data_IF_587559710318
#
_entry.id   IF_587559710318
#
_cell.length_a   1.000
_cell.length_b   1.000
_cell.length_c   1.000
_cell.angle_alpha   90.00
_cell.angle_beta   90.00
_cell.angle_gamma   90.00
#
_symmetry.space_group_name_H-M   'P 1'
#
loop_
_entity.id
_entity.type
_entity.pdbx_description
1 polymer ?
#
# COMPACT_ATOMS: atom_id res chain seq x y z
N UNK A 1 -0.54 -41.09 -13.45
CA UNK A 1 -1.15 -40.22 -14.40
C UNK A 1 -2.49 -41.42 -14.89
N UNK A 2 -2.06 -42.27 -14.84
CA UNK A 2 -3.50 -43.63 -15.17
C UNK A 2 -4.87 -43.31 -14.33
N UNK A 3 -4.88 -43.40 -12.65
CA UNK A 3 -5.66 -43.23 -12.41
C UNK A 3 -6.62 -41.45 -12.12
N UNK A 4 -5.85 -40.63 -12.75
CA UNK A 4 -6.05 -39.18 -12.92
C UNK A 4 -7.36 -39.27 -14.41
N UNK A 5 -6.94 -39.71 -15.39
CA UNK A 5 -7.57 -40.12 -16.53
C UNK A 5 -9.13 -41.01 -16.35
N UNK A 6 -9.19 -41.99 -15.50
CA UNK A 6 -9.87 -42.70 -15.21
C UNK A 6 -10.71 -42.13 -14.37
N UNK A 7 -10.78 -41.17 -13.23
CA UNK A 7 -11.54 -40.45 -12.96
C UNK A 7 -12.45 -39.48 -13.31
N UNK A 8 -11.60 -38.68 -14.57
CA UNK A 8 -12.35 -37.60 -15.65
C UNK A 8 -13.29 -38.75 -16.51
N UNK A 9 -13.12 -39.97 -16.91
CA UNK A 9 -13.79 -40.62 -17.66
C UNK A 9 -15.22 -40.50 -17.05
N UNK A 10 -15.58 -41.36 -15.73
CA UNK A 10 -16.26 -41.37 -14.85
C UNK A 10 -17.19 -39.98 -14.24
N UNK A 11 -16.80 -38.83 -14.13
CA UNK A 11 -17.32 -37.72 -13.84
C UNK A 11 -17.96 -37.03 -15.41
N UNK A 12 -17.36 -37.29 -16.83
CA UNK A 12 -17.99 -37.29 -17.97
C UNK A 12 -19.48 -37.64 -17.69
N UNK A 13 -19.62 -39.31 -17.63
CA UNK A 13 -21.02 -39.96 -17.37
C UNK A 13 -22.09 -39.25 -16.97
N UNK A 14 -21.56 -39.43 -15.98
CA UNK A 14 -22.56 -38.32 -14.71
C UNK A 14 -22.95 -37.48 -14.77
N UNK A 15 -22.83 -36.37 -15.75
CA UNK A 15 -23.07 -35.24 -16.08
C UNK A 15 -24.25 -35.14 -16.92
N UNK A 16 -24.89 -36.62 -17.83
CA UNK A 16 -25.80 -36.67 -18.64
C UNK A 16 -27.25 -37.38 -18.37
N UNK A 17 -27.48 -37.27 -17.35
CA UNK A 17 -28.81 -37.67 -16.92
C UNK A 17 -28.91 -37.33 -15.55
N UNK A 18 -30.56 -37.01 -15.80
CA UNK A 18 -31.78 -36.47 -15.11
C UNK A 18 -32.05 -36.20 -13.69
N UNK A 19 -32.65 -34.92 -13.76
CA UNK A 19 -33.66 -34.41 -12.31
C UNK A 19 -33.37 -34.11 -11.31
N UNK A 20 -33.82 -33.27 -10.63
CA UNK A 20 -33.46 -32.45 -9.43
C UNK A 20 -33.07 -32.96 -7.69
N UNK A 21 -32.92 -34.75 -7.80
CA UNK A 21 -32.54 -35.49 -6.88
C UNK A 21 -30.94 -35.25 -7.37
N UNK A 22 -30.56 -35.24 -8.75
CA UNK A 22 -29.33 -35.19 -9.56
C UNK A 22 -28.55 -34.17 -9.13
N UNK A 23 -29.04 -32.89 -9.22
CA UNK A 23 -28.36 -31.64 -8.76
C UNK A 23 -27.85 -31.55 -7.29
N UNK A 24 -28.10 -31.91 -6.66
CA UNK A 24 -27.77 -32.03 -4.43
C UNK A 24 -26.43 -33.26 -4.76
N UNK A 25 -26.69 -34.21 -5.00
CA UNK A 25 -25.86 -35.20 -5.84
C UNK A 25 -24.51 -34.79 -6.38
N UNK A 26 -24.49 -34.37 -7.31
CA UNK A 26 -23.56 -33.77 -8.35
C UNK A 26 -23.22 -32.39 -7.40
N UNK A 27 -23.27 -31.37 -6.95
CA UNK A 27 -22.95 -30.61 -6.06
C UNK A 27 -21.99 -31.48 -5.00
N UNK A 28 -22.09 -32.03 -4.29
CA UNK A 28 -21.43 -32.39 -3.75
C UNK A 28 -20.12 -33.55 -3.79
N UNK A 29 -20.84 -33.93 -5.12
CA UNK A 29 -19.72 -34.67 -5.63
C UNK A 29 -18.75 -33.50 -6.38
N UNK A 30 -18.78 -32.63 -7.02
CA UNK A 30 -17.87 -31.43 -7.55
C UNK A 30 -16.85 -31.10 -6.19
N UNK A 31 -17.55 -30.81 -5.39
CA UNK A 31 -17.48 -30.12 -3.80
C UNK A 31 -16.16 -31.06 -3.49
N UNK A 32 -16.40 -32.50 -3.27
CA UNK A 32 -15.04 -33.71 -2.97
C UNK A 32 -14.19 -33.11 -4.07
N UNK A 33 -14.48 -33.25 -5.30
CA UNK A 33 -13.31 -33.60 -6.32
C UNK A 33 -12.46 -32.21 -5.96
N UNK A 34 -13.20 -31.18 -5.80
CA UNK A 34 -12.42 -29.87 -6.19
C UNK A 34 -11.36 -30.30 -4.40
N UNK A 35 -11.61 -30.51 -3.12
CA UNK A 35 -11.28 -30.73 -2.26
C UNK A 35 -10.07 -31.58 -2.45
N UNK A 36 -10.34 -32.88 -3.03
CA UNK A 36 -9.37 -33.83 -3.83
C UNK A 36 -7.91 -33.23 -4.20
N UNK A 37 -8.00 -32.10 -5.03
CA UNK A 37 -6.87 -31.31 -5.28
C UNK A 37 -6.42 -30.28 -4.46
N UNK A 38 -7.09 -29.82 -3.81
CA UNK A 38 -6.96 -28.62 -2.68
C UNK A 38 -7.57 -29.13 -1.60
N UNK A 39 -6.65 -29.28 -0.26
CA UNK A 39 -7.11 -30.11 0.86
C UNK A 39 -6.93 -27.95 1.46
N UNK A 40 -6.51 -27.35 1.06
CA UNK A 40 -6.50 -26.46 1.77
C UNK A 40 -8.05 -25.62 2.06
N UNK A 41 -9.06 -25.99 0.88
CA UNK A 41 -9.96 -25.48 0.12
C UNK A 41 -11.44 -26.14 1.59
N UNK A 42 -12.42 -25.09 2.06
CA UNK A 42 -13.22 -25.60 2.65
C UNK A 42 -14.63 -26.16 2.08
N UNK A 43 -15.11 -27.19 2.30
CA UNK A 43 -15.97 -27.59 1.91
C UNK A 43 -17.68 -26.44 2.37
N UNK A 44 -17.28 -25.81 2.99
CA UNK A 44 -18.53 -25.10 3.62
C UNK A 44 -18.80 -23.48 2.58
N UNK A 45 -17.19 -23.38 2.30
CA UNK A 45 -16.87 -21.84 1.63
C UNK A 45 -17.31 -22.71 0.18
N UNK A 46 -16.71 -23.67 -0.25
CA UNK A 46 -17.25 -24.35 -1.51
C UNK A 46 -19.19 -24.42 -1.75
N UNK A 47 -19.71 -24.63 -0.61
CA UNK A 47 -21.27 -24.52 -0.91
C UNK A 47 -21.82 -22.85 -0.62
N UNK A 48 -20.71 -22.11 -0.32
CA UNK A 48 -21.16 -20.77 -0.41
C UNK A 48 -21.50 -20.06 -1.67
N UNK A 49 -19.62 -20.60 -1.99
CA UNK A 49 -19.60 -20.28 -3.76
C UNK A 49 -20.92 -20.38 -4.43
N UNK A 50 -20.89 -21.79 -4.33
CA UNK A 50 -21.62 -22.69 -5.41
C UNK A 50 -23.25 -21.81 -5.03
N UNK A 51 -24.23 -21.53 -4.10
CA UNK A 51 -25.29 -21.10 -3.47
C UNK A 51 -25.49 -19.35 -3.86
N UNK A 52 -23.89 -18.58 -4.07
CA UNK A 52 -23.86 -17.36 -4.27
C UNK A 52 -23.81 -17.33 -6.02
N UNK A 53 -23.19 -18.05 -6.64
CA UNK A 53 -22.32 -18.06 -7.75
C UNK A 53 -22.67 -19.22 -8.57
N UNK A 54 -23.63 -20.04 -8.12
CA UNK A 54 -24.00 -21.09 -9.01
C UNK A 54 -22.85 -22.44 -9.55
N UNK A 55 -23.92 -23.29 -9.69
CA UNK A 55 -22.78 -25.00 -10.04
C UNK A 55 -21.76 -24.73 -11.09
N UNK A 56 -22.27 -23.59 -12.21
CA UNK A 56 -21.27 -23.66 -13.38
C UNK A 56 -19.64 -23.08 -13.01
N UNK A 57 -19.94 -22.20 -12.13
CA UNK A 57 -18.32 -21.61 -11.51
C UNK A 57 -17.69 -22.50 -10.68
N UNK A 58 -18.43 -23.60 -9.87
CA UNK A 58 -17.63 -24.86 -9.53
C UNK A 58 -17.42 -25.73 -10.60
N UNK A 59 -18.46 -26.00 -11.86
CA UNK A 59 -17.37 -26.83 -12.86
C UNK A 59 -16.59 -25.64 -13.67
N UNK A 60 -16.23 -24.94 -13.57
CA UNK A 60 -15.15 -23.77 -14.13
C UNK A 60 -13.90 -24.56 -13.64
N UNK A 61 -13.84 -24.16 -12.04
CA UNK A 61 -12.72 -24.54 -10.96
C UNK A 61 -12.47 -25.82 -10.99
N UNK A 62 -12.65 -27.16 -11.37
CA UNK A 62 -13.11 -28.44 -10.97
C UNK A 62 -12.27 -28.89 -12.71
N UNK A 63 -12.83 -28.19 -13.64
CA UNK A 63 -11.67 -27.95 -14.62
C UNK A 63 -10.65 -27.61 -15.04
N UNK A 64 -10.60 -26.01 -14.39
CA UNK A 64 -8.96 -26.26 -14.28
C UNK A 64 -7.92 -26.99 -13.35
N UNK A 65 -8.72 -27.37 -12.37
CA UNK A 65 -8.17 -28.81 -11.53
C UNK A 65 -7.32 -29.77 -12.68
N UNK A 66 -8.36 -30.25 -13.33
CA UNK A 66 -8.26 -31.53 -14.26
C UNK A 66 -7.46 -31.16 -15.12
N UNK A 67 -7.58 -29.87 -15.89
CA UNK A 67 -6.28 -29.58 -17.18
C UNK A 67 -5.04 -29.36 -16.46
N UNK A 68 -4.70 -29.29 -15.46
CA UNK A 68 -3.58 -28.63 -14.53
C UNK A 68 -3.44 -27.19 -14.73
N UNK A 69 -4.64 -26.22 -15.30
CA UNK A 69 -4.43 -25.16 -15.80
C UNK A 69 -4.67 -24.32 -14.58
N UNK A 70 -4.93 -24.72 -13.34
CA UNK A 70 -5.07 -23.78 -11.76
C UNK A 70 -4.23 -23.49 -11.88
N UNK A 71 -4.57 -21.81 -11.59
CA UNK A 71 -3.81 -21.02 -10.44
C UNK A 71 -4.87 -19.93 -9.95
N UNK A 72 -4.09 -19.40 -8.79
CA UNK A 72 -4.94 -18.78 -7.96
C UNK A 72 -5.81 -17.89 -8.42
N UNK A 73 -5.60 -16.82 -9.74
CA UNK A 73 -5.69 -15.87 -10.84
C UNK A 73 -7.22 -16.79 -11.38
N UNK A 74 -7.95 -17.78 -11.39
CA UNK A 74 -8.77 -18.48 -11.42
C UNK A 74 -10.11 -17.93 -10.77
N UNK A 75 -9.95 -17.47 -9.94
CA UNK A 75 -11.05 -16.99 -9.10
C UNK A 75 -11.45 -15.57 -9.40
N UNK A 76 -10.10 -14.61 -9.72
CA UNK A 76 -10.60 -13.23 -10.20
C UNK A 76 -10.97 -13.51 -11.84
N UNK A 77 -10.80 -14.44 -12.17
CA UNK A 77 -11.17 -14.81 -13.91
C UNK A 77 -12.39 -15.30 -13.78
N UNK A 78 -12.99 -15.76 -12.61
CA UNK A 78 -14.79 -16.12 -12.45
C UNK A 78 -15.12 -15.14 -11.68
N UNK A 79 -14.89 -14.52 -11.03
CA UNK A 79 -15.83 -14.22 -9.90
C UNK A 79 -15.53 -12.26 -9.78
N UNK A 80 -14.33 -11.80 -10.42
CA UNK A 80 -13.80 -10.58 -10.54
C UNK A 80 -13.30 -10.34 -9.19
N UNK A 81 -12.95 -11.30 -8.05
CA UNK A 81 -12.22 -11.49 -6.97
C UNK A 81 -11.77 -12.58 -6.63
N UNK A 82 -10.19 -12.17 -6.21
CA UNK A 82 -9.33 -13.11 -5.59
C UNK A 82 -10.44 -14.45 -4.15
N UNK A 83 -9.27 -15.68 -4.31
CA UNK A 83 -10.34 -16.30 -3.34
C UNK A 83 -9.83 -15.22 -1.85
N UNK A 84 -9.03 -15.02 -2.00
CA UNK A 84 -9.08 -13.82 -0.12
C UNK A 84 -9.94 -13.64 0.04
N UNK A 85 -10.24 -12.94 -0.72
CA UNK A 85 -11.36 -11.62 -1.38
C UNK A 85 -13.05 -12.47 -0.63
N UNK A 86 -13.20 -13.45 -1.71
CA UNK A 86 -13.99 -14.41 -1.38
C UNK A 86 -14.21 -15.01 -0.02
N UNK A 87 -13.15 -15.63 0.35
CA UNK A 87 -13.20 -16.42 1.85
C UNK A 87 -13.21 -15.28 2.46
N UNK A 88 -13.11 -13.92 2.89
CA UNK A 88 -12.78 -13.08 4.02
C UNK A 88 -14.68 -12.58 3.46
N UNK A 89 -15.43 -12.38 2.77
CA UNK A 89 -16.88 -12.20 2.52
C UNK A 89 -17.29 -12.85 3.28
N UNK A 90 -17.14 -14.44 2.74
CA UNK A 90 -17.66 -15.74 3.59
C UNK A 90 -17.72 -15.85 4.92
N UNK A 91 -16.84 -15.12 5.79
CA UNK A 91 -16.50 -15.04 7.40
C UNK A 91 -16.50 -13.61 7.53
N UNK A 92 -17.12 -13.19 6.98
CA UNK A 92 -17.72 -11.58 7.17
C UNK A 92 -16.88 -10.81 7.72
N UNK A 93 -15.47 -10.99 7.33
CA UNK A 93 -14.07 -10.09 7.81
C UNK A 93 -14.57 -8.53 7.67
N UNK A 94 -15.50 -8.27 6.48
CA UNK A 94 -15.41 -6.82 6.42
C UNK A 94 -16.86 -6.30 6.67
N UNK A 95 -17.45 -6.81 7.75
CA UNK A 95 -18.54 -6.58 8.59
C UNK A 95 -18.18 -5.54 9.86
N UNK A 96 -18.42 -4.11 9.75
CA UNK A 96 -17.93 -3.72 10.91
C UNK A 96 -16.12 -3.43 11.24
N UNK A 97 -15.15 -4.19 10.24
CA UNK A 97 -14.09 -3.24 10.45
C UNK A 97 -13.81 -2.41 9.70
N UNK A 98 -13.09 -1.30 10.17
CA UNK A 98 -12.94 0.04 10.47
C UNK A 98 -11.45 0.10 9.57
N UNK A 99 -11.04 -1.15 9.94
CA UNK A 99 -9.05 -0.68 9.55
C UNK A 99 -9.50 -1.58 7.81
N UNK A 100 -10.81 -1.19 6.70
CA UNK A 100 -10.72 -2.27 5.59
C UNK A 100 -12.02 -1.27 4.77
N UNK A 101 -11.38 -0.87 4.00
CA UNK A 101 -12.14 0.42 2.49
C UNK A 101 -12.13 -0.57 1.42
N UNK A 102 -12.97 -0.08 0.63
CA UNK A 102 -14.16 -0.73 -0.58
C UNK A 102 -13.62 -0.13 -1.52
N UNK A 103 -12.85 -0.32 -2.41
CA UNK A 103 -12.98 0.60 -4.06
C UNK A 103 -13.68 -0.16 -4.78
N UNK A 104 -14.56 0.52 -5.44
CA UNK A 104 -15.38 0.05 -6.77
C UNK A 104 -14.61 0.35 -7.96
N UNK A 105 -14.03 -0.04 -8.27
CA UNK A 105 -13.21 -0.03 -9.41
C UNK A 105 -13.09 -1.77 -9.61
N UNK A 106 -13.08 -1.54 -11.71
CA UNK A 106 -13.55 -3.07 -12.40
C UNK A 106 -12.17 -3.36 -13.23
N UNK A 107 -11.17 -2.58 -13.74
CA UNK A 107 -10.40 -2.71 -14.64
C UNK A 107 -8.98 -2.60 -14.21
N UNK A 108 -8.58 -2.03 -13.49
CA UNK A 108 -7.55 -1.71 -13.02
C UNK A 108 -7.40 -0.81 -11.28
N UNK A 109 -6.54 -1.39 -10.77
CA UNK A 109 -6.36 -0.42 -9.67
C UNK A 109 -4.83 0.87 -9.81
N UNK A 110 -5.24 1.54 -9.77
CA UNK A 110 -3.90 2.72 -9.67
C UNK A 110 -3.83 3.47 -8.10
N UNK A 111 -2.55 3.03 -7.94
CA UNK A 111 -2.01 3.37 -6.43
C UNK A 111 -0.74 3.98 -6.48
N UNK A 112 -0.73 6.18 -6.23
CA UNK A 112 -0.14 6.56 -6.18
C UNK A 112 0.48 6.72 -5.09
N UNK A 113 2.04 7.07 -5.11
CA UNK A 113 3.05 7.63 -3.84
C UNK A 113 3.58 8.64 -4.05
N UNK A 114 3.49 9.41 -3.23
CA UNK A 114 4.71 10.81 -3.12
C UNK A 114 5.12 10.68 -1.80
N UNK A 115 6.48 11.49 -1.51
CA UNK A 115 7.83 11.40 -0.47
C UNK A 115 6.66 12.23 0.78
N UNK A 116 7.56 13.04 1.26
CA UNK A 116 7.40 13.58 2.72
C UNK A 116 6.60 14.66 2.46
N UNK A 117 5.60 14.72 3.25
CA UNK A 117 4.74 15.96 3.60
C UNK A 117 4.37 16.49 4.83
N UNK A 118 4.97 18.00 4.99
CA UNK A 118 4.49 18.98 6.12
C UNK A 118 4.49 19.92 6.03
N UNK A 119 2.94 19.91 6.48
CA UNK A 119 1.53 20.66 6.63
C UNK A 119 1.55 21.56 7.94
N UNK A 120 3.10 21.40 8.59
CA UNK A 120 3.20 22.54 9.98
C UNK A 120 2.92 23.75 9.96
N UNK A 121 2.30 24.15 10.82
CA UNK A 121 1.97 25.44 11.23
C UNK A 121 3.14 26.74 11.33
N UNK A 122 3.76 25.95 12.38
CA UNK A 122 5.21 26.30 12.73
C UNK A 122 5.97 25.98 11.91
N UNK A 123 5.74 26.03 10.60
CA UNK A 123 6.98 25.71 9.55
C UNK A 123 6.65 26.71 8.29
N UNK A 124 7.69 27.43 7.20
CA UNK A 124 7.23 28.65 6.62
C UNK A 124 6.09 28.40 5.27
N UNK A 125 6.26 26.76 5.20
CA UNK A 125 5.10 26.30 3.93
C UNK A 125 3.68 26.77 4.14
N UNK A 126 3.08 26.50 5.73
CA UNK A 126 1.49 26.83 6.26
C UNK A 126 1.33 28.60 5.77
N UNK A 127 2.07 29.30 6.26
CA UNK A 127 2.21 30.71 6.22
C UNK A 127 2.24 31.45 4.70
N UNK A 128 2.91 30.72 4.04
CA UNK A 128 2.96 30.70 2.87
C UNK A 128 1.63 30.19 2.04
N UNK A 129 0.88 29.08 2.06
CA UNK A 129 -0.35 28.65 1.73
C UNK A 129 -1.40 29.29 2.24
N UNK A 130 -1.43 29.63 3.14
CA UNK A 130 -2.58 30.88 3.68
C UNK A 130 -2.68 32.42 3.43
N UNK A 131 -1.12 32.74 2.91
CA UNK A 131 -1.06 33.95 1.94
C UNK A 131 -1.25 33.73 0.24
N UNK A 132 -1.39 32.59 -0.34
CA UNK A 132 -1.57 32.94 -1.69
C UNK A 132 -3.22 32.31 -1.60
N UNK A 133 -4.07 31.99 -0.38
CA UNK A 133 -5.33 31.92 -1.02
C UNK A 133 -6.23 30.93 -1.63
N UNK A 134 -5.43 30.32 -2.19
CA UNK A 134 -5.74 29.30 -3.44
C UNK A 134 -6.37 28.13 -2.83
N UNK A 135 -6.07 27.61 -1.81
CA UNK A 135 -5.90 26.26 -1.41
C UNK A 135 -4.88 25.56 -1.80
N UNK A 136 -5.17 24.05 -1.74
CA UNK A 136 -3.50 23.00 -2.45
C UNK A 136 -3.15 23.59 -4.13
N UNK A 137 -4.54 24.53 -4.65
CA UNK A 137 -3.39 24.88 -5.89
C UNK A 137 -2.13 26.14 -5.45
N UNK A 138 -2.02 27.04 -4.15
CA UNK A 138 -1.17 27.93 -4.24
C UNK A 138 0.12 26.85 -3.66
N UNK A 139 0.02 25.69 -3.30
CA UNK A 139 1.31 24.98 -2.84
C UNK A 139 1.77 23.59 -4.29
N UNK A 140 0.93 23.06 -5.08
CA UNK A 140 0.91 22.33 -5.87
C UNK A 140 0.20 22.70 -7.48
N UNK A 141 0.75 22.40 -8.21
CA UNK A 141 0.34 22.83 -9.52
C UNK A 141 -0.98 22.31 -9.77
N UNK A 142 -2.00 22.28 -11.14
CA UNK A 142 -3.22 22.10 -11.25
C UNK A 142 -2.69 20.81 -12.09
N UNK A 143 -1.82 20.43 -12.72
CA UNK A 143 -1.70 18.59 -13.08
C UNK A 143 -0.97 18.15 -11.98
N UNK A 144 -0.55 18.61 -11.33
CA UNK A 144 0.30 17.36 -9.93
C UNK A 144 -1.39 16.80 -8.89
N UNK A 145 -2.07 18.03 -8.88
CA UNK A 145 -3.22 18.02 -8.22
C UNK A 145 -4.03 16.35 -8.73
N UNK A 146 -4.26 16.64 -10.23
CA UNK A 146 -5.34 16.21 -11.40
C UNK A 146 -4.91 14.92 -11.35
N UNK A 147 -3.24 14.90 -11.13
CA UNK A 147 -2.59 13.47 -11.11
C UNK A 147 -2.86 12.37 -9.79
N UNK A 148 -2.86 13.52 -9.18
CA UNK A 148 -2.92 12.62 -7.24
C UNK A 148 -4.48 12.14 -7.26
N UNK A 149 -5.29 13.20 -7.48
CA UNK A 149 -7.03 12.86 -7.12
C UNK A 149 -7.57 12.00 -8.63
N UNK A 150 -6.80 11.23 -9.74
CA UNK A 150 -6.61 10.21 -10.65
C UNK A 150 -6.64 8.81 -10.14
N UNK A 151 -6.12 9.24 -9.02
CA UNK A 151 -5.75 7.66 -8.41
C UNK A 151 -6.82 6.98 -7.81
N UNK A 152 -7.10 5.60 -7.57
CA UNK A 152 -7.65 5.03 -6.64
C UNK A 152 -7.50 5.23 -5.17
N UNK A 153 -5.89 4.73 -5.24
CA UNK A 153 -5.31 5.46 -3.50
C UNK A 153 -4.31 5.90 -3.75
N UNK A 154 -4.16 7.48 -3.04
CA UNK A 154 -2.96 8.00 -2.79
C UNK A 154 -2.49 8.31 -1.37
N UNK A 155 -0.86 7.65 -1.34
CA UNK A 155 -0.38 7.23 -0.48
C UNK A 155 0.72 8.70 -0.37
N UNK A 156 1.00 9.04 1.23
CA UNK A 156 1.62 9.98 1.63
C UNK A 156 2.40 9.61 2.54
N UNK A 157 3.43 10.46 2.82
CA UNK A 157 3.97 10.32 4.37
C UNK A 157 3.70 11.58 4.99
N UNK A 158 2.69 11.53 6.28
CA UNK A 158 2.87 12.48 7.09
C UNK A 158 3.55 12.78 7.95
N UNK A 159 4.84 13.71 7.97
CA UNK A 159 5.39 13.98 8.85
C UNK A 159 5.46 15.03 9.21
N UNK A 160 4.59 15.17 10.29
CA UNK A 160 4.40 16.48 11.75
C UNK A 160 3.15 15.58 12.15
N UNK A 161 2.92 16.74 13.60
CA UNK A 161 2.10 16.13 14.67
C UNK A 161 0.53 16.90 13.81
N UNK A 162 -0.62 16.61 14.35
CA UNK A 162 -1.94 16.94 14.31
C UNK A 162 -2.43 17.28 15.66
N UNK A 163 -2.31 18.58 16.01
CA UNK A 163 -2.92 18.26 17.57
C UNK A 163 -2.62 19.97 17.77
N UNK A 164 -3.52 20.67 18.69
CA UNK A 164 -3.47 21.83 19.40
C UNK A 164 -3.17 21.83 20.50
N UNK A 165 -2.78 20.57 21.09
CA UNK A 165 -1.93 20.34 21.87
C UNK A 165 -0.60 19.51 22.45
N UNK A 166 -0.27 19.39 23.38
CA UNK A 166 1.01 18.83 23.74
C UNK A 166 1.93 19.83 23.96
N UNK A 167 3.54 19.30 24.17
CA UNK A 167 4.81 20.29 24.40
C UNK A 167 5.52 19.77 23.46
N UNK A 168 6.23 20.62 22.31
CA UNK A 168 7.66 20.22 21.56
C UNK A 168 8.91 20.18 22.35
N UNK A 169 8.95 18.38 21.79
CA UNK A 169 10.34 17.82 22.12
C UNK A 169 11.31 18.92 21.99
N UNK A 170 12.79 18.38 22.38
CA UNK A 170 13.81 19.01 22.47
C UNK A 170 14.89 18.65 21.46
N UNK A 171 14.16 19.01 20.22
CA UNK A 171 14.74 18.48 18.87
C UNK A 171 14.94 19.70 17.90
N UNK A 172 15.80 19.79 17.10
CA UNK A 172 16.35 21.23 16.40
C UNK A 172 14.46 21.54 15.52
N UNK A 173 14.43 20.75 14.60
CA UNK A 173 12.76 20.49 14.16
C UNK A 173 11.51 19.82 14.89
N UNK A 174 10.86 20.69 15.00
CA UNK A 174 9.25 20.24 15.49
C UNK A 174 8.26 20.48 14.60
N UNK A 175 7.32 19.31 13.93
CA UNK A 175 6.51 20.20 13.22
C UNK A 175 4.57 19.99 13.77
N UNK A 176 4.05 20.80 13.95
CA UNK A 176 2.41 21.08 14.34
C UNK A 176 1.88 21.64 13.45
N UNK A 177 0.67 20.72 12.80
CA UNK A 177 -0.24 21.33 12.18
C UNK A 177 -1.69 21.54 13.08
N UNK A 178 -2.61 22.55 13.00
CA UNK A 178 -3.81 22.29 13.74
C UNK A 178 -5.02 21.27 12.74
N UNK A 179 -5.60 21.15 13.38
CA UNK A 179 -6.66 19.66 12.78
C UNK A 179 -6.58 20.08 11.29
N UNK A 180 -7.65 21.22 11.35
CA UNK A 180 -7.89 21.92 10.19
C UNK A 180 -7.43 21.66 8.89
N UNK A 181 -5.81 21.56 8.99
CA UNK A 181 -5.13 21.27 7.87
C UNK A 181 -5.35 19.92 7.30
N UNK A 182 -5.96 19.17 8.03
CA UNK A 182 -6.52 17.94 6.93
C UNK A 182 -7.15 17.96 5.93
N UNK A 183 -7.83 18.83 5.64
CA UNK A 183 -8.67 19.80 4.29
C UNK A 183 -7.71 19.37 3.23
N UNK A 184 -6.54 19.71 3.33
CA UNK A 184 -5.51 19.66 2.27
C UNK A 184 -5.32 18.76 2.01
N UNK A 185 -5.32 17.25 3.09
CA UNK A 185 -5.25 15.98 2.19
C UNK A 185 -6.52 16.08 1.48
N UNK A 186 -7.67 15.62 1.88
CA UNK A 186 -8.91 15.97 0.80
C UNK A 186 -8.83 16.85 -0.35
N UNK A 187 -8.40 17.54 -0.36
CA UNK A 187 -7.60 18.74 -1.63
C UNK A 187 -7.09 17.75 -2.66
N UNK A 188 -6.05 17.39 -1.71
CA UNK A 188 -5.03 16.42 -2.59
C UNK A 188 -5.53 15.04 -3.12
N UNK A 189 -6.19 14.72 -2.14
CA UNK A 189 -7.21 13.23 -2.64
C UNK A 189 -5.98 12.35 -2.10
N UNK A 190 -5.60 12.69 -0.89
CA UNK A 190 -4.85 11.69 -0.18
C UNK A 190 -5.72 10.67 0.86
N UNK A 191 -5.37 9.46 0.64
CA UNK A 191 -6.35 8.29 1.00
C UNK A 191 -5.94 8.00 2.76
N UNK A 192 -4.24 7.57 2.15
CA UNK A 192 -4.08 6.81 3.53
C UNK A 192 -2.17 6.94 3.64
N UNK A 193 -2.29 7.46 4.67
CA UNK A 193 -1.02 7.82 5.38
C UNK A 193 0.36 7.32 6.45
N UNK A 194 1.11 7.05 6.15
CA UNK A 194 2.06 6.86 6.99
C UNK A 194 2.55 7.90 7.98
N UNK A 195 2.40 7.46 9.45
CA UNK A 195 2.70 8.07 10.61
C UNK A 195 3.53 7.69 11.40
N UNK A 196 4.78 6.30 10.65
CA UNK A 196 5.85 5.84 11.15
C UNK A 196 7.31 6.23 10.91
N UNK A 197 7.23 7.96 11.27
CA UNK A 197 8.67 9.04 11.33
C UNK A 197 9.10 9.54 12.98
N UNK A 198 10.18 9.73 11.87
CA UNK A 198 10.88 10.68 13.18
C UNK A 198 10.14 12.16 13.55
N UNK A 199 9.14 12.76 13.14
CA UNK A 199 8.15 13.98 13.47
C UNK A 199 6.87 13.73 14.36
N UNK A 200 6.61 12.04 14.17
CA UNK A 200 5.20 11.41 14.46
C UNK A 200 4.77 11.78 15.68
N UNK A 201 5.99 12.50 17.01
CA UNK A 201 6.26 12.39 18.58
C UNK A 201 6.83 13.45 18.51
N UNK A 202 6.82 14.87 17.66
CA UNK A 202 7.38 16.31 18.01
C UNK A 202 6.47 17.04 19.16
N UNK A 203 5.10 16.48 19.60
CA UNK A 203 4.78 17.27 20.94
C UNK A 203 4.49 16.58 21.67
N UNK A 204 5.04 14.97 21.65
CA UNK A 204 4.43 14.49 22.85
C UNK A 204 3.58 13.42 22.42
N UNK A 205 3.15 13.19 23.57
CA UNK A 205 2.33 11.79 23.35
C UNK A 205 0.93 12.34 23.14
N UNK A 206 -0.03 13.33 24.03
CA UNK A 206 -1.15 13.77 23.45
C UNK A 206 -1.38 13.94 22.04
N UNK A 207 -0.28 14.98 21.79
CA UNK A 207 -0.25 15.59 20.10
C UNK A 207 0.18 14.10 19.13
N UNK A 208 0.82 13.27 19.67
CA UNK A 208 0.42 11.96 18.72
C UNK A 208 -0.78 10.89 18.68
N UNK A 209 -1.58 11.09 20.09
CA UNK A 209 -2.99 10.43 20.17
C UNK A 209 -3.81 11.42 19.37
N UNK A 210 -3.97 12.72 19.23
CA UNK A 210 -4.56 13.64 18.80
C UNK A 210 -4.50 13.63 17.20
N UNK A 211 -2.73 13.10 16.81
CA UNK A 211 -2.62 12.78 15.10
C UNK A 211 -3.79 11.55 14.54
N UNK A 212 -3.83 10.70 15.43
CA UNK A 212 -4.52 9.23 15.43
C UNK A 212 -5.94 9.72 15.09
N UNK A 213 -6.15 10.67 16.00
CA UNK A 213 -7.77 10.99 16.25
C UNK A 213 -8.13 11.66 15.16
N UNK A 214 -7.40 12.84 14.77
CA UNK A 214 -7.93 13.54 13.43
C UNK A 214 -7.71 13.01 12.35
N UNK A 215 -7.04 11.90 12.03
CA UNK A 215 -6.66 11.20 10.79
C UNK A 215 -8.35 10.58 10.47
N UNK A 216 -8.69 10.12 11.77
CA UNK A 216 -9.22 9.24 11.69
C UNK A 216 -11.12 10.48 11.45
N UNK A 217 -10.99 11.06 12.52
CA UNK A 217 -12.44 12.14 11.67
C UNK A 217 -12.26 12.80 11.20
N UNK A 218 -11.38 12.87 9.98
CA UNK A 218 -11.28 13.08 8.61
C UNK A 218 -11.13 11.79 7.73
N UNK A 219 -11.36 10.77 8.09
CA UNK A 219 -11.52 9.88 6.95
C UNK A 219 -10.21 9.29 6.33
N UNK A 220 -9.46 9.88 7.08
CA UNK A 220 -7.87 9.40 6.29
C UNK A 220 -7.50 8.17 6.70
N UNK A 221 -7.30 7.01 6.27
CA UNK A 221 -6.55 5.81 6.47
C UNK A 221 -5.06 6.32 7.17
N UNK A 222 -4.46 5.25 8.35
CA UNK A 222 -3.82 5.30 8.80
C UNK A 222 -3.03 4.38 9.18
N UNK A 223 -1.17 4.34 9.13
CA UNK A 223 -0.16 3.30 9.40
C UNK A 223 0.92 3.67 10.30
N UNK A 224 1.57 2.52 11.21
CA UNK A 224 2.87 2.77 12.02
C UNK A 224 2.82 3.35 13.09
N UNK A 225 1.68 3.48 13.74
CA UNK A 225 1.75 4.14 14.61
C UNK A 225 -0.15 3.39 15.47
N UNK A 226 0.24 4.19 16.61
CA UNK A 226 -0.79 3.20 17.71
C UNK A 226 -1.03 3.30 18.99
N UNK A 227 -1.76 3.24 20.16
CA UNK A 227 -1.84 3.22 21.21
C UNK A 227 -0.96 2.07 22.04
N UNK A 228 -0.53 1.31 21.41
CA UNK A 228 -0.03 0.05 21.77
C UNK A 228 0.63 -0.37 20.38
N UNK A 229 1.78 -1.35 20.44
CA UNK A 229 2.86 -2.30 19.41
C UNK A 229 1.62 -2.76 18.60
N UNK A 230 0.34 -3.50 18.84
CA UNK A 230 -0.38 -4.24 17.89
C UNK A 230 -1.26 -3.11 17.07
N UNK A 231 -1.45 -2.20 17.59
CA UNK A 231 -2.51 -0.98 16.18
C UNK A 231 -1.30 -0.33 15.60
N UNK A 232 0.22 -0.12 16.24
CA UNK A 232 1.35 0.41 15.39
C UNK A 232 1.43 -0.49 14.47
N UNK A 233 1.80 -1.71 15.03
CA UNK A 233 2.03 -2.52 13.54
C UNK A 233 0.93 -3.50 13.20
N UNK A 234 -0.23 -2.75 12.89
CA UNK A 234 -1.21 -3.21 12.35
C UNK A 234 -1.01 -3.21 11.12
N UNK A 235 -1.71 -3.64 9.82
CA UNK A 235 -2.13 -3.56 8.07
C UNK A 235 -3.13 -2.39 8.53
N UNK A 236 -3.83 -2.07 7.24
CA UNK A 236 -4.67 -0.89 7.13
C UNK A 236 -4.85 -1.86 5.64
N UNK A 237 -6.00 -2.46 5.15
CA UNK A 237 -6.70 -2.83 3.65
C UNK A 237 -7.60 -2.08 2.71
N UNK A 238 -7.07 -2.18 1.72
CA UNK A 238 -7.79 -1.91 0.46
C UNK A 238 -8.43 -3.43 -0.23
N UNK A 239 -9.69 -3.15 -0.28
CA UNK A 239 -10.33 -4.11 -1.40
C UNK A 239 -10.93 -3.36 -2.63
N UNK A 240 -9.80 -3.23 -4.13
CA UNK A 240 -9.67 -2.92 -5.27
C UNK A 240 -9.85 -3.68 -5.89
N UNK A 241 -10.47 -3.37 -7.11
CA UNK A 241 -10.21 -4.61 -8.37
C UNK A 241 -10.26 -5.85 -7.83
N UNK A 242 -11.01 -6.49 -7.03
CA UNK A 242 -11.09 -7.68 -6.19
C UNK A 242 -10.18 -8.30 -5.87
N UNK A 243 -9.69 -7.17 -5.72
CA UNK A 243 -7.82 -7.70 -4.71
C UNK A 243 -7.43 -6.83 -3.44
N UNK A 244 -6.94 -7.78 -2.64
CA UNK A 244 -6.88 -7.42 -1.29
C UNK A 244 -5.73 -6.94 -1.17
N UNK A 245 -5.35 -5.60 -0.83
CA UNK A 245 -4.17 -4.75 -1.13
C UNK A 245 -4.07 -4.28 0.63
N UNK A 246 -2.47 -4.83 1.64
CA UNK A 246 -2.04 -4.20 2.85
C UNK A 246 -1.61 -3.82 2.75
N UNK A 247 -1.56 -2.43 3.48
CA UNK A 247 -0.66 -1.49 4.04
C UNK A 247 0.20 -1.81 5.37
N UNK A 248 1.60 -1.94 5.49
CA UNK A 248 1.92 -2.00 6.50
C UNK A 248 3.09 -0.27 6.59
N UNK A 249 3.38 0.51 7.51
CA UNK A 249 4.47 1.26 7.85
C UNK A 249 4.98 1.02 8.91
N UNK A 250 6.70 1.33 8.83
CA UNK A 250 7.42 0.91 10.42
C UNK A 250 8.66 2.25 9.89
N UNK A 251 9.24 2.76 10.79
CA UNK A 251 10.20 3.51 10.97
C UNK A 251 11.65 2.81 11.43
N UNK A 252 12.69 3.46 10.89
CA UNK A 252 14.39 3.48 11.04
C UNK A 252 14.96 4.54 10.91
N UNK A 253 14.35 5.71 11.03
CA UNK A 253 15.23 6.91 10.19
C UNK A 253 15.64 7.70 11.72
N UNK A 254 15.73 7.54 12.47
CA UNK A 254 16.66 8.23 13.69
C UNK A 254 17.92 7.87 14.40
N UNK A 255 19.00 8.82 14.16
CA UNK A 255 20.04 8.11 14.77
C UNK A 255 19.89 8.22 16.29
N UNK A 256 19.69 9.16 17.25
CA UNK A 256 19.17 9.31 18.22
C UNK A 256 17.93 9.28 18.46
N UNK A 257 17.49 7.78 18.87
CA UNK A 257 15.81 8.23 19.21
C UNK A 257 15.56 8.78 20.37
N UNK A 258 14.77 9.41 19.74
CA UNK A 258 13.96 10.70 20.07
C UNK A 258 12.05 9.78 20.31
N UNK A 259 11.94 9.69 19.12
CA UNK A 259 10.23 8.74 18.67
C UNK A 259 10.75 7.88 19.47
N UNK A 260 9.52 8.19 20.70
CA UNK A 260 8.93 6.90 21.18
C UNK A 260 8.66 5.46 20.16
N UNK A 261 8.90 4.46 20.52
CA UNK A 261 8.00 3.10 19.91
C UNK A 261 7.04 2.60 20.51
N UNK A 262 6.23 2.09 19.90
CA UNK A 262 4.97 1.35 20.88
C UNK A 262 5.24 0.80 21.26
N UNK A 263 4.71 0.23 22.61
CA UNK A 263 5.35 -1.09 23.71
C UNK A 263 3.66 -1.65 23.66
N UNK A 264 3.82 -2.96 24.45
CA UNK A 264 2.63 -3.73 24.40
C UNK A 264 1.48 -2.45 25.35
N UNK A 265 2.22 -1.48 26.59
CA UNK A 265 1.38 -0.59 27.59
C UNK A 265 1.48 0.69 26.94
N UNK A 266 2.45 1.24 25.55
CA UNK A 266 2.28 2.54 25.80
C UNK A 266 2.04 2.68 24.02
N UNK A 267 1.99 4.04 23.78
CA UNK A 267 1.91 4.33 22.60
C UNK A 267 3.21 4.92 21.66
N UNK A 268 2.88 4.79 20.40
CA UNK A 268 3.85 5.14 19.64
C UNK A 268 4.12 5.04 18.28
N UNK A 269 4.73 4.96 17.37
CA UNK A 269 5.59 4.38 16.34
C UNK A 269 6.09 3.32 15.96
N UNK A 270 5.79 2.02 15.06
CA UNK A 270 6.28 1.09 14.95
C UNK A 270 7.82 1.36 13.80
N UNK A 271 8.50 1.24 15.13
CA UNK A 271 9.90 1.31 14.98
C UNK A 271 10.46 -0.16 14.44
N UNK A 272 11.23 -0.21 13.76
CA UNK A 272 12.16 -0.97 13.18
C UNK A 272 13.76 -1.22 12.46
N UNK A 273 14.10 -0.94 14.43
CA UNK A 273 15.63 -0.94 14.14
C UNK A 273 16.22 -2.49 14.91
N UNK A 274 15.16 -3.43 15.08
CA UNK A 274 15.42 -4.76 14.91
C UNK A 274 14.37 -4.94 14.23
N UNK A 275 14.12 -5.89 13.11
CA UNK A 275 13.40 -5.95 12.27
C UNK A 275 12.36 -7.45 12.33
N UNK A 276 12.38 -7.95 13.28
CA UNK A 276 12.28 -9.39 14.01
C UNK A 276 10.90 -9.27 13.69
N UNK A 277 9.73 -8.66 14.19
CA UNK A 277 8.50 -8.63 14.39
C UNK A 277 7.64 -7.67 12.75
N UNK A 278 8.61 -6.87 12.01
CA UNK A 278 8.37 -6.61 11.43
C UNK A 278 7.88 -7.42 10.33
N UNK A 279 9.29 -8.20 10.09
CA UNK A 279 9.26 -9.35 9.20
C UNK A 279 8.23 -10.46 9.72
N UNK A 280 7.86 -10.73 10.44
CA UNK A 280 6.94 -11.16 10.98
C UNK A 280 5.69 -10.76 10.46
N UNK A 281 5.19 -9.53 10.66
CA UNK A 281 3.61 -8.95 10.31
C UNK A 281 3.61 -8.69 8.83
N UNK A 282 4.91 -8.55 7.95
CA UNK A 282 5.38 -8.64 6.39
C UNK A 282 4.74 -10.56 6.20
N UNK A 283 5.28 -11.23 6.45
CA UNK A 283 4.87 -12.51 6.30
C UNK A 283 3.57 -13.08 6.76
N UNK A 284 2.73 -12.44 7.77
CA UNK A 284 1.08 -12.83 8.48
C UNK A 284 0.45 -12.08 7.01
N UNK A 285 1.27 -10.93 6.93
CA UNK A 285 -0.44 -10.05 5.78
C UNK A 285 -0.04 -10.61 4.51
N UNK A 286 1.21 -11.30 4.10
CA UNK A 286 1.51 -12.20 2.42
C UNK A 286 0.69 -13.12 2.77
N UNK A 287 0.21 -13.82 3.99
CA UNK A 287 -0.81 -15.08 4.04
C UNK A 287 -2.09 -14.74 3.88
N UNK A 288 -2.72 -13.34 4.20
CA UNK A 288 -3.88 -12.57 4.17
C UNK A 288 -4.46 -11.63 2.98
N UNK A 289 -3.25 -11.22 2.22
CA UNK A 289 -3.65 -10.20 1.16
C UNK A 289 -3.09 -10.85 -0.12
N UNK A 290 -3.14 -10.66 -1.08
CA UNK A 290 -2.76 -10.51 -2.44
C UNK A 290 -1.76 -9.80 -2.75
N UNK A 291 -1.77 -8.54 -2.32
CA UNK A 291 -0.58 -7.50 -1.95
C UNK A 291 -0.36 -7.17 -0.77
N UNK A 292 1.14 -7.09 -0.60
CA UNK A 292 1.94 -6.39 0.76
C UNK A 292 2.58 -5.13 0.55
N UNK A 293 1.81 -3.92 0.77
CA UNK A 293 2.98 -2.73 0.54
C UNK A 293 3.66 -2.30 1.68
N UNK A 294 4.55 -2.10 1.85
CA UNK A 294 5.19 -1.52 3.07
C UNK A 294 5.89 -0.43 2.81
N UNK A 295 5.48 0.90 4.34
CA UNK A 295 5.85 2.16 4.00
C UNK A 295 6.92 1.99 4.47
N UNK A 296 8.09 2.82 4.26
CA UNK A 296 9.62 2.62 5.06
C UNK A 296 10.35 3.93 5.21
N UNK A 297 10.07 4.28 6.66
CA UNK A 297 10.67 6.00 6.94
C UNK A 297 12.47 5.40 7.22
N UNK A 298 13.23 5.63 6.28
CA UNK A 298 14.70 4.88 6.33
C UNK A 298 15.79 6.22 5.79
N UNK A 299 17.18 5.96 5.93
CA UNK A 299 18.08 6.45 5.41
C UNK A 299 18.51 7.30 6.11
N UNK A 300 19.62 8.36 4.87
CA UNK A 300 20.40 9.21 5.02
C UNK A 300 19.63 10.58 4.43
N UNK A 301 19.29 11.64 5.47
CA UNK A 301 19.17 12.97 5.43
C UNK A 301 19.88 13.32 4.26
N UNK A 302 19.91 14.27 3.31
CA UNK A 302 20.35 15.09 2.33
C UNK A 302 21.37 13.95 1.59
N UNK A 303 21.07 12.74 1.46
CA UNK A 303 22.31 11.71 0.62
C UNK A 303 21.17 10.97 -0.32
N UNK A 304 21.62 11.40 -2.04
CA UNK A 304 21.10 10.30 -2.71
C UNK A 304 21.70 9.46 -2.83
N UNK A 305 23.02 8.76 -2.20
CA UNK A 305 23.48 7.35 -1.89
C UNK A 305 23.09 6.65 -1.17
N UNK A 306 22.46 4.61 -0.86
CA UNK A 306 21.80 3.88 -0.11
C UNK A 306 22.86 3.81 1.08
N UNK A 307 22.50 3.49 2.13
CA UNK A 307 23.30 2.95 3.20
C UNK A 307 22.87 1.40 3.29
N UNK A 308 23.84 0.33 3.65
CA UNK A 308 24.24 -0.58 3.58
C UNK A 308 22.86 -1.63 4.38
N UNK A 309 21.99 -0.68 5.00
CA UNK A 309 21.00 -1.10 5.82
C UNK A 309 19.77 -1.00 4.91
N UNK A 310 19.80 -0.49 4.11
CA UNK A 310 18.96 0.11 3.24
C UNK A 310 18.83 -0.96 2.09
N UNK A 311 19.50 -1.39 1.38
CA UNK A 311 20.17 -2.54 0.62
C UNK A 311 19.75 -3.69 0.98
N UNK A 312 20.30 -4.37 2.23
CA UNK A 312 19.72 -5.48 2.84
C UNK A 312 18.50 -5.44 3.40
N UNK A 313 18.08 -4.80 4.19
CA UNK A 313 16.46 -4.66 4.74
C UNK A 313 15.11 -4.70 3.54
N UNK A 314 16.19 -4.10 2.59
CA UNK A 314 14.74 -3.81 1.88
C UNK A 314 14.47 -5.20 0.84
N UNK A 315 15.60 -6.03 0.58
CA UNK A 315 15.05 -7.21 0.29
C UNK A 315 15.12 -8.27 1.41
N UNK A 316 15.55 -8.15 2.86
CA UNK A 316 14.75 -9.21 3.48
C UNK A 316 13.37 -8.64 3.44
N UNK A 317 13.20 -7.70 3.48
CA UNK A 317 11.34 -7.28 3.12
C UNK A 317 10.60 -7.77 2.10
N UNK A 318 11.20 -7.98 0.96
CA UNK A 318 10.26 -8.58 -0.54
C UNK A 318 10.66 -10.18 -0.26
N UNK A 319 11.64 -10.67 0.13
CA UNK A 319 12.01 -11.81 0.38
C UNK A 319 11.08 -12.83 1.76
N UNK A 320 10.57 -11.83 2.82
CA UNK A 320 9.45 -12.07 3.52
C UNK A 320 8.08 -11.86 2.80
N UNK A 321 8.02 -11.15 1.90
CA UNK A 321 6.82 -11.68 1.21
C UNK A 321 5.92 -10.02 1.05
N UNK A 322 6.65 -8.73 1.28
CA UNK A 322 6.44 -7.68 1.02
C UNK A 322 6.25 -7.85 -1.10
N UNK A 323 5.45 -7.18 -1.62
CA UNK A 323 5.06 -6.66 -2.90
C UNK A 323 5.51 -5.55 -3.42
N UNK A 324 5.85 -4.66 -2.77
CA UNK A 324 6.51 -3.08 -2.87
C UNK A 324 6.83 -2.32 -1.95
N UNK A 325 8.23 -1.76 -1.80
CA UNK A 325 8.42 -1.19 -0.42
C UNK A 325 8.99 0.64 -1.26
N UNK A 326 8.24 1.37 -0.41
CA UNK A 326 7.87 3.03 -0.62
C UNK A 326 8.78 3.49 0.48
N UNK A 327 9.76 3.98 0.60
CA UNK A 327 10.96 4.78 1.51
C UNK A 327 10.37 6.15 1.19
N UNK A 328 10.60 6.80 2.30
CA UNK A 328 10.95 8.51 2.58
C UNK A 328 11.74 8.65 3.60
N UNK A 329 11.96 9.98 4.52
CA UNK A 329 13.16 10.23 5.12
C UNK A 329 14.02 11.30 4.16
N UNK A 330 15.03 10.48 3.62
CA UNK A 330 16.50 11.32 3.42
C UNK A 330 15.89 12.74 2.31
N UNK A 331 14.91 13.02 2.28
CA UNK A 331 14.25 14.74 1.96
C UNK A 331 14.84 14.81 0.32
N UNK A 332 15.57 14.11 -0.21
CA UNK A 332 15.92 13.75 -1.90
C UNK A 332 15.40 12.16 -2.35
N UNK A 333 15.33 12.56 -3.83
CA UNK A 333 15.48 11.38 -4.07
C UNK A 333 16.76 10.24 -4.25
N UNK A 334 16.31 8.79 -3.94
CA UNK A 334 17.09 7.60 -4.17
C UNK A 334 16.68 6.96 -4.69
N UNK A 335 17.47 6.01 -5.86
CA UNK A 335 16.87 4.99 -6.52
C UNK A 335 16.04 4.08 -5.87
N UNK A 336 15.67 3.41 -7.42
CA UNK A 336 14.47 2.29 -7.30
C UNK A 336 15.60 0.80 -7.41
N UNK A 337 14.92 -0.01 -6.60
CA UNK A 337 15.56 -1.36 -6.91
C UNK A 337 14.40 -2.37 -7.24
N UNK A 338 14.65 -3.25 -8.76
CA UNK A 338 13.73 -4.11 -8.93
C UNK A 338 14.48 -5.39 -8.21
N UNK A 339 13.99 -6.73 -7.29
CA UNK A 339 14.50 -7.20 -6.66
C UNK A 339 13.52 -8.45 -6.70
N UNK A 340 14.02 -9.81 -7.31
CA UNK A 340 12.74 -11.12 -7.67
C UNK A 340 11.54 -10.38 -8.19
N UNK A 341 11.82 -9.41 -8.94
CA UNK A 341 10.18 -9.04 -9.57
C UNK A 341 9.48 -8.39 -9.08
N UNK A 342 9.65 -7.29 -7.87
CA UNK A 342 9.31 -6.51 -6.86
C UNK A 342 10.10 -5.37 -7.10
N UNK A 343 9.45 -4.04 -6.56
CA UNK A 343 9.82 -2.49 -6.48
C UNK A 343 9.91 -2.42 -5.28
N UNK A 344 11.41 -1.83 -4.65
CA UNK A 344 11.73 -1.27 -3.62
C UNK A 344 12.09 0.39 -4.31
N UNK A 345 11.50 1.56 -3.86
CA UNK A 345 11.58 2.22 -4.14
C UNK A 345 12.30 3.33 -2.63
N UNK A 346 13.69 3.54 -3.27
CA UNK A 346 14.18 4.02 -1.53
C UNK A 346 13.74 5.16 -1.17
N UNK A 347 13.72 6.30 -1.57
CA UNK A 347 13.06 7.29 -1.19
C UNK A 347 12.60 8.53 -2.37
N UNK A 348 11.37 8.31 -2.25
CA UNK A 348 10.73 10.15 -3.17
C UNK A 348 10.80 11.42 -2.77
N UNK A 349 11.51 11.61 -1.86
CA UNK A 349 12.30 13.05 -1.53
C UNK A 349 10.73 13.64 -1.01
N UNK A 350 11.64 15.64 -0.85
CA UNK A 350 10.15 16.12 -0.15
C UNK A 350 9.34 16.26 -1.13
N UNK A 351 7.74 16.24 -1.07
CA UNK A 351 6.63 16.56 -1.89
C UNK A 351 6.07 18.30 -1.36
N UNK A 352 5.64 18.25 -0.05
CA UNK A 352 5.10 18.92 0.36
C UNK A 352 5.84 19.51 1.46
N UNK A 353 7.30 20.75 1.31
CA UNK A 353 8.42 20.64 2.51
C UNK A 353 8.31 21.91 3.28
N UNK A 354 9.21 22.69 2.26
CA UNK A 354 10.30 24.10 2.26
C UNK A 354 10.16 25.00 1.06
N UNK A 355 10.72 25.56 0.82
CA UNK A 355 10.96 26.58 0.11
C UNK A 355 12.59 26.44 -0.82
N UNK A 356 12.79 24.82 -0.47
CA UNK A 356 14.24 24.59 -0.95
C UNK A 356 13.60 23.75 -2.16
N UNK A 357 14.70 24.17 -3.58
CA UNK A 357 14.55 23.24 -5.25
C UNK A 357 15.31 22.23 -4.83
N UNK A 358 14.18 20.87 -4.58
CA UNK A 358 14.62 19.38 -4.60
C UNK A 358 13.85 18.98 -5.56
N UNK A 359 14.34 17.90 -6.31
CA UNK A 359 13.66 16.79 -7.49
C UNK A 359 12.54 15.82 -6.49
N UNK A 360 11.72 15.54 -6.80
CA UNK A 360 10.63 14.61 -6.30
C UNK A 360 10.07 14.07 -6.87
N UNK A 361 8.84 13.33 -7.00
CA UNK A 361 8.17 12.61 -8.32
C UNK A 361 6.82 12.03 -6.88
N UNK A 362 5.66 11.34 -8.43
CA UNK A 362 5.00 10.64 -8.26
C UNK A 362 5.14 8.94 -8.85
N UNK A 363 5.22 8.44 -7.93
CA UNK A 363 5.28 6.79 -8.42
C UNK A 363 3.69 6.30 -8.32
N UNK A 364 3.44 6.31 -9.72
CA UNK A 364 1.73 5.72 -9.90
C UNK A 364 2.15 3.95 -9.94
N UNK A 365 1.51 3.31 -9.78
CA UNK A 365 1.39 1.53 -9.62
C UNK A 365 0.34 1.42 -9.83
N UNK A 366 0.48 0.76 -11.36
CA UNK A 366 -1.29 -0.02 -11.82
C UNK A 366 -1.18 -1.75 -11.35
N UNK A 367 -1.88 -2.16 -10.71
CA UNK A 367 -2.73 -3.17 -10.74
C UNK A 367 -3.47 -3.78 -11.20
N UNK A 368 -3.54 -4.56 -12.47
CA UNK A 368 -4.12 -5.03 -13.42
C UNK A 368 -5.15 -5.92 -12.98
N UNK A 369 -5.97 -6.38 -14.19
CA UNK A 369 -6.97 -7.57 -14.09
C UNK A 369 -5.97 -8.75 -13.91
N UNK A 370 -4.78 -8.92 -14.31
CA UNK A 370 -3.76 -10.07 -14.15
C UNK A 370 -3.43 -10.26 -12.96
N UNK A 371 -3.37 -9.51 -11.81
CA UNK A 371 -2.46 -8.93 -10.56
C UNK A 371 -1.11 -8.52 -10.94
N UNK A 372 -0.59 -8.03 -12.36
CA UNK A 372 0.69 -7.26 -12.67
C UNK A 372 0.78 -6.04 -12.02
N UNK A 373 1.49 -5.71 -11.55
CA UNK A 373 2.07 -4.51 -11.39
C UNK A 373 2.69 -3.68 -12.38
N UNK A 374 2.44 -2.32 -12.68
CA UNK A 374 2.90 -1.65 -14.03
C UNK A 374 3.67 -0.62 -13.06
N UNK A 375 4.75 -0.31 -13.21
CA UNK A 375 5.18 1.34 -12.72
C UNK A 375 5.77 2.19 -13.59
N UNK A 376 5.23 3.49 -13.12
CA UNK A 376 5.70 4.76 -13.44
C UNK A 376 6.14 6.06 -12.62
N UNK A 377 7.30 6.36 -12.84
CA UNK A 377 7.79 7.58 -11.74
C UNK A 377 7.31 8.72 -12.95
N UNK A 378 6.72 9.62 -12.22
CA UNK A 378 6.66 11.00 -12.82
C UNK A 378 7.26 12.33 -12.09
N UNK A 379 8.04 12.60 -12.82
CA UNK A 379 9.25 13.63 -11.88
C UNK A 379 8.54 15.27 -11.87
N UNK A 380 8.45 15.58 -10.48
CA UNK A 380 8.01 16.72 -10.27
C UNK A 380 9.19 17.26 -9.46
N UNK A 381 9.05 18.50 -9.36
CA UNK A 381 10.33 19.71 -8.34
C UNK A 381 9.62 20.60 -7.18
N UNK A 382 9.77 20.55 -6.18
CA UNK A 382 9.66 21.07 -5.03
C UNK A 382 10.39 21.92 -5.26
N UNK A 383 9.82 23.71 -5.40
CA UNK A 383 10.89 24.12 -5.87
C UNK A 383 10.02 26.01 -4.79
N UNK A 384 10.49 26.82 -4.38
CA UNK A 384 9.98 28.21 -3.65
C UNK A 384 8.28 28.02 -2.99
N UNK A 385 8.28 26.68 -1.92
CA UNK A 385 6.75 26.04 -1.17
C UNK A 385 5.81 25.88 -2.29
N UNK A 386 6.55 25.48 -3.70
CA UNK A 386 5.54 25.28 -4.83
C UNK A 386 5.79 23.82 -5.50
N UNK A 387 5.15 22.27 -5.34
CA UNK A 387 5.54 21.25 -6.12
C UNK A 387 4.82 21.36 -7.79
N UNK A 388 5.18 21.00 -8.74
CA UNK A 388 5.20 21.13 -10.05
C UNK A 388 5.66 19.65 -10.86
N UNK A 389 5.09 20.02 -11.86
CA UNK A 389 5.21 18.49 -12.73
C UNK A 389 6.55 19.02 -13.51
N UNK A 390 7.14 18.03 -14.02
CA UNK A 390 8.24 18.73 -14.69
C UNK A 390 8.20 18.17 -16.43
N UNK A 391 8.74 18.83 -17.38
CA UNK A 391 8.19 18.52 -18.91
C UNK A 391 9.67 18.61 -19.40
N UNK A 392 9.44 18.03 -20.58
CA UNK A 392 11.03 18.63 -21.63
C UNK A 392 12.22 18.79 -21.22
N UNK A 393 12.99 19.04 -21.08
CA UNK A 393 14.07 19.01 -20.41
C UNK A 393 14.71 18.28 -18.94
N UNK A 394 13.46 19.08 -17.96
CA UNK A 394 14.02 19.00 -16.69
C UNK A 394 13.38 17.59 -16.23
N UNK A 395 11.86 17.71 -16.99
CA UNK A 395 11.86 16.06 -16.62
C UNK A 395 12.82 14.31 -16.94
N UNK A 396 13.46 14.67 -18.58
CA UNK A 396 14.42 14.10 -18.69
C UNK A 396 16.25 14.26 -17.93
N UNK A 397 16.33 15.07 -17.31
CA UNK A 397 17.63 15.45 -16.70
C UNK A 397 17.11 14.14 -14.84
N UNK A 398 15.53 14.76 -15.16
CA UNK A 398 15.73 13.83 -13.29
C UNK A 398 15.07 12.53 -13.69
N UNK A 399 14.61 12.04 -15.04
CA UNK A 399 15.15 10.34 -15.21
C UNK A 399 16.15 10.12 -15.33
N UNK A 400 17.06 10.61 -16.20
CA UNK A 400 18.35 10.22 -16.24
C UNK A 400 19.26 10.20 -15.01
N UNK A 401 19.09 10.80 -13.43
CA UNK A 401 19.50 10.76 -12.08
C UNK A 401 18.54 9.84 -11.70
N UNK A 402 17.03 9.42 -11.88
CA UNK A 402 16.70 8.15 -11.47
C UNK A 402 17.30 6.81 -12.49
N UNK A 403 17.95 6.89 -13.13
CA UNK A 403 18.04 5.49 -13.94
C UNK A 403 20.12 5.58 -13.10
N UNK A 404 20.62 6.54 -13.08
CA UNK A 404 21.89 6.82 -12.59
C UNK A 404 21.79 5.95 -11.05
N UNK A 405 20.87 6.65 -10.41
CA UNK A 405 20.40 5.70 -8.66
C UNK A 405 19.97 4.47 -8.70
N UNK A 406 19.64 4.38 -9.70
CA UNK A 406 18.67 3.08 -9.45
C UNK A 406 19.25 1.47 -10.24
N UNK A 407 18.78 0.11 -9.46
CA UNK A 407 19.43 -1.28 -9.58
C UNK A 407 18.64 -2.49 -10.42
N UNK A 408 19.06 -2.23 -11.43
CA UNK A 408 17.91 -3.61 -12.38
C UNK A 408 17.24 -3.27 -12.42
N UNK A 409 16.46 -1.69 -12.55
CA UNK A 409 15.68 -0.70 -13.16
C UNK A 409 15.91 0.50 -14.38
N UNK A 410 14.95 0.01 -15.41
CA UNK A 410 15.41 0.58 -16.89
C UNK A 410 14.08 1.15 -17.48
N UNK A 411 13.94 2.79 -16.97
CA UNK A 411 13.09 3.60 -17.46
C UNK A 411 13.11 3.87 -18.70
N UNK A 412 11.76 4.25 -19.52
CA UNK A 412 11.40 5.13 -20.54
C UNK A 412 11.55 6.28 -20.55
N UNK A 413 11.82 7.00 -21.71
CA UNK A 413 11.61 8.48 -21.63
C UNK A 413 10.30 8.89 -21.01
N UNK A 414 9.34 8.33 -21.28
CA UNK A 414 7.61 8.67 -20.22
C UNK A 414 7.54 8.55 -18.27
N UNK A 415 9.13 7.65 -18.14
CA UNK A 415 9.15 7.62 -16.50
C UNK A 415 8.53 6.45 -16.08
N UNK A 416 7.98 5.36 -16.91
CA UNK A 416 7.38 4.01 -16.98
C UNK A 416 9.02 3.49 -17.32
N UNK A 417 8.81 2.10 -15.98
CA UNK A 417 9.90 0.97 -15.95
C UNK A 417 9.31 -0.46 -15.62
N UNK A 418 10.25 -1.16 -15.42
CA UNK A 418 10.21 -2.83 -15.47
C UNK A 418 11.16 -2.89 -15.03
#
# INVERSE_FOLDING_TARGET
MENKIIKFLCILLSLLCCGCSTAVNNKNNIIKDIVSFNNELDNNFLEYVCDEYGMDTLNNILTAYTNNSYTNKIWHDIFGKSYRVLLDEYNGIYDNNDKVKIINNKDKTVISFVGDVALADNFDIMPYYDSRGKGVYGILDDNVVNIMKSSDIMVANNEFTISNRGTKLNKLYNFRARPERLKIYDEMGVDIVSIANNHAYDYGEDAFLDTIKYLDEYDISHVGGGSNIEEASSAFYYIANGYKISFLSSSRAEKNIVTPGATETSSGIFRCYDNELLLKRIKEEKEKSDFVILLIHWGKEDSNELEDVQLTTGKEYIDMGADLVIGSHAHVLQGMEVYNNKLIAYNLGDFIFNKETKDTGILSVTINNEGNMNYTFIPCRQSNYKTFLLDGKDKKDVIDKMKNYSINVIFNDDGAFK
#
